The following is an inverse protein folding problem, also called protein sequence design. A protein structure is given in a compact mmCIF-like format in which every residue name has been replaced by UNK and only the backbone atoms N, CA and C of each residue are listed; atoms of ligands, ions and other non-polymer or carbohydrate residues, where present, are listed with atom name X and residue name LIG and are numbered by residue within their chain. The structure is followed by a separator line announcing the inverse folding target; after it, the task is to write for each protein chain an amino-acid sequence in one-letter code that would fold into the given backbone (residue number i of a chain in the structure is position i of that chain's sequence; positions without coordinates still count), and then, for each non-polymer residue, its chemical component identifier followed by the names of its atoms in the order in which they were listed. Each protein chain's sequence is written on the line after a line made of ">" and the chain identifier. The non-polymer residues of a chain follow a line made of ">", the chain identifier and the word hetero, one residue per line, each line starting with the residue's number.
data_IF_746834253848
#
_entry.id   IF_746834253848
#
_cell.length_a   1.000
_cell.length_b   1.000
_cell.length_c   1.000
_cell.angle_alpha   90.00
_cell.angle_beta   90.00
_cell.angle_gamma   90.00
#
_symmetry.space_group_name_H-M   'P 1'
#
loop_
_entity.id
_entity.type
_entity.pdbx_description
1 polymer ?
#
# COMPACT_ATOMS: atom_id res chain seq x y z
N UNK A 1 0.80 -0.51 -13.42
CA UNK A 1 0.06 -0.33 -11.46
C UNK A 1 -0.17 0.68 -11.27
N UNK A 2 0.90 1.98 -11.41
CA UNK A 2 -0.05 3.49 -10.45
C UNK A 2 -1.41 2.97 -10.64
N UNK A 3 -2.54 3.88 -11.81
CA UNK A 3 -3.31 3.56 -12.33
C UNK A 3 -4.52 2.70 -11.68
N UNK A 4 -3.78 1.40 -11.44
CA UNK A 4 -4.36 -0.08 -11.53
C UNK A 4 -4.61 0.59 -9.42
N UNK A 5 -3.46 0.79 -8.90
CA UNK A 5 -3.57 0.88 -7.84
C UNK A 5 -4.70 2.24 -6.98
N UNK A 6 -4.50 3.42 -8.03
CA UNK A 6 -5.24 4.47 -7.66
C UNK A 6 -6.86 4.08 -8.24
N UNK A 7 -7.16 3.65 -9.04
CA UNK A 7 -8.63 3.87 -9.33
C UNK A 7 -9.36 2.25 -9.66
N UNK A 8 -8.54 1.24 -9.56
CA UNK A 8 -8.78 -0.21 -9.68
C UNK A 8 -10.04 -0.32 -9.15
N UNK A 9 -11.54 -0.86 -9.24
CA UNK A 9 -12.25 -1.92 -8.68
C UNK A 9 -12.07 -2.46 -7.78
N UNK A 10 -11.25 -3.55 -7.93
CA UNK A 10 -10.67 -4.80 -7.23
C UNK A 10 -9.78 -4.43 -6.02
N UNK A 11 -8.65 -3.38 -6.39
CA UNK A 11 -8.32 -2.90 -4.75
C UNK A 11 -9.24 -2.66 -3.95
N UNK A 12 -10.21 -1.36 -4.36
CA UNK A 12 -11.27 -0.96 -3.59
C UNK A 12 -11.92 -2.19 -3.28
N UNK A 13 -12.37 -3.01 -3.91
CA UNK A 13 -13.02 -3.92 -3.01
C UNK A 13 -12.30 -4.74 -2.39
N UNK A 14 -11.02 -5.51 -2.41
CA UNK A 14 -10.15 -5.51 -1.70
C UNK A 14 -9.92 -5.65 0.19
N UNK A 15 -10.06 -3.68 -0.32
CA UNK A 15 -9.68 -2.92 0.93
C UNK A 15 -10.85 -2.99 1.87
N UNK A 16 -12.54 -3.25 0.92
CA UNK A 16 -13.89 -3.09 1.72
C UNK A 16 -14.07 -4.71 2.52
N UNK A 17 -13.41 -5.53 1.20
CA UNK A 17 -13.55 -7.20 2.15
C UNK A 17 -12.25 -6.79 3.39
N UNK A 18 -11.55 -6.50 3.21
CA UNK A 18 -10.27 -6.63 4.48
C UNK A 18 -10.65 -6.01 5.46
N UNK A 19 -11.95 -5.07 5.45
CA UNK A 19 -12.27 -4.25 6.81
C UNK A 19 -13.56 -5.15 7.15
N UNK A 20 -14.16 -6.08 6.59
CA UNK A 20 -15.13 -7.01 7.33
C UNK A 20 -14.55 -7.25 8.49
N UNK A 21 -15.05 -7.65 9.69
CA UNK A 21 -14.40 -8.52 10.75
C UNK A 21 -14.06 -10.02 10.50
N UNK A 22 -14.79 -10.47 9.65
CA UNK A 22 -14.83 -12.21 9.66
C UNK A 22 -13.77 -12.41 8.61
N UNK A 23 -13.50 -11.46 7.51
CA UNK A 23 -12.45 -11.37 6.92
C UNK A 23 -10.96 -11.34 7.31
N UNK A 24 -11.04 -10.42 8.06
CA UNK A 24 -10.21 -9.76 8.74
C UNK A 24 -9.56 -10.77 9.84
N UNK A 25 -10.06 -11.36 10.45
CA UNK A 25 -9.91 -12.60 11.61
C UNK A 25 -9.02 -13.87 10.92
N UNK A 26 -9.77 -14.35 9.44
CA UNK A 26 -9.38 -15.13 8.82
C UNK A 26 -8.18 -14.86 7.56
N UNK A 27 -7.90 -13.42 7.71
CA UNK A 27 -6.87 -13.24 7.08
C UNK A 27 -5.09 -12.94 8.25
N UNK A 28 -5.71 -12.65 9.25
CA UNK A 28 -4.86 -12.55 10.45
C UNK A 28 -4.41 -14.07 11.17
N UNK A 29 -5.45 -14.88 10.98
CA UNK A 29 -4.61 -16.48 11.12
C UNK A 29 -4.05 -16.92 10.41
N UNK A 30 -4.40 -16.39 8.90
CA UNK A 30 -3.46 -16.86 7.63
C UNK A 30 -2.04 -16.22 7.95
N UNK A 31 -1.64 -15.01 8.71
CA UNK A 31 -1.09 -14.29 8.69
C UNK A 31 -0.07 -14.20 9.81
N UNK A 32 -0.36 -15.41 10.75
CA UNK A 32 0.20 -15.15 12.39
C UNK A 32 1.52 -14.97 12.07
N UNK A 33 1.96 -15.79 11.32
CA UNK A 33 3.78 -16.37 11.48
C UNK A 33 4.17 -14.76 10.94
N UNK A 34 4.03 -13.75 10.32
CA UNK A 34 4.19 -12.39 9.19
C UNK A 34 3.87 -11.36 10.55
N UNK A 35 4.61 -9.94 9.81
CA UNK A 35 4.07 -8.87 10.57
C UNK A 35 2.89 -7.97 9.73
N UNK A 36 2.22 -9.12 8.56
CA UNK A 36 1.01 -8.65 8.24
C UNK A 36 -0.37 -8.88 9.33
N UNK A 37 -1.13 -7.70 8.81
CA UNK A 37 -2.58 -7.96 9.11
C UNK A 37 -3.40 -7.55 8.26
N UNK A 38 -4.78 -7.60 8.08
CA UNK A 38 -5.40 -7.52 7.50
C UNK A 38 -5.63 -5.76 7.53
N UNK A 39 -5.70 -4.69 8.64
CA UNK A 39 -5.57 -3.85 9.00
C UNK A 39 -4.10 -3.04 8.08
N UNK A 40 -3.15 -3.78 8.23
CA UNK A 40 -2.04 -3.58 7.47
C UNK A 40 -1.74 -3.37 6.37
N UNK A 41 -2.59 -4.37 5.34
CA UNK A 41 -2.76 -4.71 4.33
C UNK A 41 -3.64 -3.45 3.63
N UNK A 42 -4.97 -3.10 4.42
CA UNK A 42 -5.63 -2.46 3.64
C UNK A 42 -5.19 -0.80 3.81
N UNK A 43 -4.09 -0.80 4.73
CA UNK A 43 -3.81 0.68 4.75
C UNK A 43 -2.67 0.66 3.53
N UNK A 44 -2.13 -0.43 3.76
CA UNK A 44 -0.89 -0.35 2.36
C UNK A 44 -1.62 -0.14 1.42
N UNK A 45 -2.66 -0.48 0.80
CA UNK A 45 -3.56 -0.63 -0.13
C UNK A 45 -4.23 1.02 -0.43
N UNK A 46 -3.99 1.51 0.48
CA UNK A 46 -4.77 2.90 0.22
C UNK A 46 -3.66 4.29 -0.15
N UNK A 47 -4.37 4.96 -0.44
CA UNK A 47 -4.14 5.77 -1.69
C UNK A 47 -4.21 7.11 -0.54
N UNK A 48 -3.09 7.70 -0.39
CA UNK A 48 -3.14 8.86 0.27
C UNK A 48 -3.56 10.29 0.07
N UNK A 49 -4.32 10.77 0.12
CA UNK A 49 -4.83 11.81 -0.30
C UNK A 49 -3.46 13.66 -0.07
N UNK A 50 -3.54 14.00 -1.44
CA UNK A 50 -2.43 14.91 -2.16
C UNK A 50 -2.00 15.76 -1.09
N UNK A 51 -3.47 16.33 -0.60
CA UNK A 51 -3.13 17.56 0.20
C UNK A 51 -3.35 17.16 1.82
N UNK A 52 -3.11 15.44 1.84
CA UNK A 52 -3.04 15.63 3.53
C UNK A 52 -1.42 15.52 4.18
N UNK A 53 -1.26 16.03 4.80
CA UNK A 53 -0.08 16.26 5.35
C UNK A 53 0.49 14.99 5.91
N UNK A 54 1.23 14.01 5.00
CA UNK A 54 2.05 13.08 5.82
C UNK A 54 2.44 13.28 7.08
N UNK A 55 1.79 12.28 8.36
CA UNK A 55 2.56 11.90 9.61
C UNK A 55 3.87 10.80 9.32
N UNK A 56 4.94 12.11 10.01
CA UNK A 56 6.03 11.38 10.41
C UNK A 56 5.83 9.95 11.25
N UNK A 57 6.87 9.18 10.89
CA UNK A 57 6.34 7.48 11.05
C UNK A 57 5.11 6.87 10.70
N UNK A 58 4.08 7.58 9.54
CA UNK A 58 3.39 6.54 9.22
C UNK A 58 3.98 5.43 8.34
N UNK A 59 3.14 4.25 8.47
CA UNK A 59 3.35 3.03 7.85
C UNK A 59 4.20 3.25 6.58
N UNK A 60 4.51 2.82 5.46
CA UNK A 60 4.58 3.10 4.07
C UNK A 60 3.23 2.55 3.43
N UNK A 61 2.32 3.43 2.08
CA UNK A 61 1.70 2.86 1.33
C UNK A 61 2.34 2.17 0.12
N UNK A 62 1.63 1.87 -0.58
CA UNK A 62 2.01 1.57 -2.66
C UNK A 62 2.66 2.90 -2.77
N UNK A 63 2.24 3.73 -2.72
CA UNK A 63 2.23 5.00 -3.10
C UNK A 63 3.92 5.73 -2.96
N UNK A 64 4.03 5.27 -1.67
CA UNK A 64 5.52 5.55 -1.03
C UNK A 64 6.73 5.06 -1.75
N UNK A 65 6.43 3.49 -1.90
CA UNK A 65 7.17 2.56 -2.76
C UNK A 65 7.42 3.01 -3.97
N UNK A 66 6.46 3.06 -5.01
CA UNK A 66 6.17 3.56 -6.20
C UNK A 66 7.22 4.78 -6.24
N UNK A 67 6.96 5.58 -5.38
CA UNK A 67 7.48 6.64 -5.86
C UNK A 67 9.25 6.52 -5.27
N UNK A 68 9.67 6.05 -4.46
CA UNK A 68 10.82 5.24 -4.40
C UNK A 68 11.37 4.62 -5.08
N UNK A 69 10.97 3.51 -5.66
CA UNK A 69 11.40 3.19 -6.87
C UNK A 69 11.87 3.83 -7.59
N UNK A 70 10.79 4.88 -8.48
CA UNK A 70 11.15 5.80 -9.56
C UNK A 70 12.12 6.59 -9.46
N UNK A 71 12.71 7.26 -8.69
CA UNK A 71 13.43 8.56 -7.90
C UNK A 71 14.81 7.29 -8.01
N UNK A 72 14.68 5.95 -7.59
CA UNK A 72 16.39 5.77 -7.77
C UNK A 72 16.33 4.94 -9.38
N UNK A 73 15.45 4.79 -9.80
CA UNK A 73 15.60 4.30 -11.23
C UNK A 73 16.18 5.46 -11.84
N UNK A 74 15.85 6.53 -11.91
CA UNK A 74 16.14 7.95 -12.41
C UNK A 74 17.34 8.22 -11.39
N UNK A 75 17.70 7.88 -10.40
CA UNK A 75 19.02 8.81 -10.24
C UNK A 75 20.42 7.27 -10.81
N UNK A 76 19.62 6.07 -11.14
CA UNK A 76 20.28 5.02 -11.46
C UNK A 76 20.68 5.19 -13.21
N UNK A 77 19.73 5.87 -14.10
CA UNK A 77 20.28 6.26 -14.95
C UNK A 77 20.88 7.34 -15.53
N UNK A 78 20.70 8.17 -14.74
CA UNK A 78 21.46 9.35 -14.56
C UNK A 78 23.36 8.83 -14.00
N UNK A 79 23.45 8.23 -13.38
CA UNK A 79 24.98 7.51 -13.44
C UNK A 79 24.95 6.76 -14.07
N UNK A 80 24.53 6.07 -15.52
CA UNK A 80 24.63 5.36 -16.01
C UNK A 80 24.97 5.56 -17.84
N UNK A 81 24.69 6.89 -17.42
CA UNK A 81 24.87 7.73 -18.94
C UNK A 81 25.89 8.56 -19.16
#
# INVERSE_FOLDING_TARGET
>A
IKTFMESSVEIRLLQDLLKRPEVAVVVNLRLENTSWTASRISRFLSTPDPDAARRDGAPPTWLDLYQDLNNTFGTLSELTT
#
